data_IF_361660000506
#
_entry.id   IF_361660000506
#
_cell.length_a   1.000
_cell.length_b   1.000
_cell.length_c   1.000
_cell.angle_alpha   90.00
_cell.angle_beta   90.00
_cell.angle_gamma   90.00
#
_symmetry.space_group_name_H-M   'P 1'
#
loop_
_entity.id
_entity.type
_entity.pdbx_description
1 polymer ?
#
# COMPACT_ATOMS: atom_id res chain seq x y z
N UNK A 1 -10.59 17.27 12.34
CA UNK A 1 -10.20 18.66 12.36
C UNK A 1 -9.13 18.07 13.27
N UNK A 2 -9.28 17.98 14.71
CA UNK A 2 -8.20 18.03 15.60
C UNK A 2 -7.09 17.69 15.11
N UNK A 3 -7.06 16.02 14.37
CA UNK A 3 -5.86 14.90 14.01
C UNK A 3 -4.79 16.08 12.96
N UNK A 4 -5.93 17.00 12.06
CA UNK A 4 -5.40 17.49 10.83
C UNK A 4 -4.74 18.69 11.49
N UNK A 5 -5.44 19.39 12.13
CA UNK A 5 -4.79 20.33 13.16
C UNK A 5 -3.31 20.07 13.55
N UNK A 6 -3.05 18.87 13.92
CA UNK A 6 -2.16 18.51 15.28
C UNK A 6 -0.52 17.88 13.95
N UNK A 7 -1.31 17.66 12.57
CA UNK A 7 -0.92 16.90 11.81
C UNK A 7 0.23 18.57 11.01
N UNK A 8 -0.64 19.57 11.06
CA UNK A 8 0.28 20.68 10.57
C UNK A 8 0.90 21.20 11.68
N UNK A 9 0.70 21.05 13.14
CA UNK A 9 1.57 21.71 13.63
C UNK A 9 3.05 20.67 13.73
N UNK A 10 2.98 19.48 13.80
CA UNK A 10 3.80 18.68 13.97
C UNK A 10 5.19 19.06 12.36
N UNK A 11 4.78 19.03 10.95
CA UNK A 11 4.82 19.30 10.00
C UNK A 11 5.55 20.61 9.95
N UNK A 12 5.20 21.75 10.68
CA UNK A 12 5.72 23.22 11.24
C UNK A 12 6.88 23.42 11.98
N UNK A 13 7.03 22.44 13.07
CA UNK A 13 8.31 22.17 14.16
C UNK A 13 9.77 21.13 13.64
N UNK A 14 10.59 21.94 13.62
CA UNK A 14 11.43 21.61 12.80
C UNK A 14 11.52 20.27 14.01
N UNK A 15 12.84 19.10 13.11
CA UNK A 15 13.14 18.20 13.79
C UNK A 15 14.22 18.91 15.43
N UNK A 16 13.95 17.96 16.69
CA UNK A 16 14.75 18.16 17.43
C UNK A 16 16.33 17.78 17.50
N UNK A 17 17.35 18.57 17.61
CA UNK A 17 18.57 18.02 17.07
C UNK A 17 19.03 17.66 15.55
N UNK A 18 18.69 18.48 14.90
CA UNK A 18 18.89 18.43 13.13
C UNK A 18 19.08 17.09 12.74
N UNK A 19 17.70 15.95 13.44
CA UNK A 19 17.55 14.82 13.08
C UNK A 19 16.77 14.73 12.00
N UNK A 20 16.78 13.51 10.62
CA UNK A 20 15.41 13.42 10.68
C UNK A 20 14.20 13.46 11.21
N UNK A 21 12.76 14.13 10.92
CA UNK A 21 11.67 13.55 11.52
C UNK A 21 10.75 13.24 10.30
N UNK A 22 9.84 12.03 10.98
CA UNK A 22 8.44 11.88 9.69
C UNK A 22 7.11 12.27 11.29
N UNK A 23 6.47 12.14 10.07
CA UNK A 23 5.14 12.55 10.63
C UNK A 23 4.11 11.82 10.04
N UNK A 24 3.76 11.11 10.50
CA UNK A 24 2.71 10.06 9.93
C UNK A 24 0.86 10.00 10.20
N UNK A 25 0.20 11.03 9.22
CA UNK A 25 -0.96 10.76 9.27
C UNK A 25 -1.98 9.36 9.30
N UNK A 26 -1.94 8.55 10.05
CA UNK A 26 -2.49 7.11 9.90
C UNK A 26 -3.97 6.76 9.75
N UNK A 27 -4.18 5.94 9.11
CA UNK A 27 -5.38 5.80 9.29
C UNK A 27 -6.11 6.68 8.87
N UNK A 28 -6.70 7.76 7.86
CA UNK A 28 -6.87 8.96 7.45
C UNK A 28 -8.23 9.18 7.27
N UNK A 29 -9.63 7.99 7.44
CA UNK A 29 -10.57 7.81 6.75
C UNK A 29 -11.26 8.99 6.77
N UNK A 30 -10.96 10.14 7.68
CA UNK A 30 -11.66 11.58 7.09
C UNK A 30 -11.62 11.92 5.86
N UNK A 31 -10.57 11.78 5.24
CA UNK A 31 -10.79 11.87 3.73
C UNK A 31 -11.56 10.76 2.76
N UNK A 32 -12.19 10.36 3.48
CA UNK A 32 -13.57 9.71 2.51
C UNK A 32 -14.38 10.06 2.41
N UNK A 33 -15.11 9.11 1.21
CA UNK A 33 -16.83 9.68 0.85
C UNK A 33 -17.67 9.09 1.93
N UNK A 34 -17.02 10.03 3.23
CA UNK A 34 -18.48 9.84 4.64
C UNK A 34 -19.13 10.61 4.94
N UNK A 35 -20.10 10.71 5.98
CA UNK A 35 -20.40 12.27 6.44
C UNK A 35 -19.82 13.04 7.05
N UNK A 36 -18.33 12.59 7.74
CA UNK A 36 -17.40 13.20 8.38
C UNK A 36 -16.89 13.97 7.34
N UNK A 37 -16.42 13.16 6.44
CA UNK A 37 -15.42 13.94 5.25
C UNK A 37 -15.98 14.74 4.55
N UNK A 38 -17.94 14.86 4.59
CA UNK A 38 -18.19 15.98 3.91
C UNK A 38 -18.21 17.50 4.59
N UNK A 39 -18.21 17.17 5.93
CA UNK A 39 -18.43 18.14 6.95
C UNK A 39 -17.58 19.16 6.55
N UNK A 40 -17.83 20.34 6.48
CA UNK A 40 -17.71 21.76 5.96
C UNK A 40 -15.53 22.01 6.67
N UNK A 41 -16.44 21.71 7.98
CA UNK A 41 -15.04 21.93 9.06
C UNK A 41 -13.89 20.98 8.55
N UNK A 42 -13.89 19.82 7.71
CA UNK A 42 -12.82 19.04 7.64
C UNK A 42 -12.55 19.27 6.42
N UNK A 43 -13.59 19.64 5.51
CA UNK A 43 -12.81 20.40 4.17
C UNK A 43 -11.65 21.75 4.01
N UNK A 44 -12.61 22.59 5.00
CA UNK A 44 -10.93 23.32 5.28
C UNK A 44 -9.85 23.62 6.29
N UNK A 45 -10.27 21.90 6.95
CA UNK A 45 -9.02 21.63 7.50
C UNK A 45 -8.15 20.79 6.68
N UNK A 46 -8.81 20.07 5.78
CA UNK A 46 -7.96 19.65 4.31
C UNK A 46 -7.41 20.56 3.60
N UNK A 47 -8.07 21.61 3.16
CA UNK A 47 -7.25 22.35 2.48
C UNK A 47 -6.15 23.25 3.24
N UNK A 48 -6.53 23.82 4.50
CA UNK A 48 -4.58 23.95 5.61
C UNK A 48 -3.83 22.77 5.43
N UNK A 49 -4.15 22.13 5.23
CA UNK A 49 -3.04 20.95 5.22
C UNK A 49 -2.97 21.05 3.80
N UNK A 50 -3.56 20.97 2.68
CA UNK A 50 -2.78 21.05 1.41
C UNK A 50 -1.74 22.55 1.21
N UNK A 51 -1.87 23.57 1.85
CA UNK A 51 -1.41 24.87 1.60
C UNK A 51 -0.67 24.55 2.20
N UNK A 52 0.21 23.80 3.68
CA UNK A 52 1.40 23.83 4.40
C UNK A 52 2.08 22.46 3.40
N UNK A 53 1.53 21.62 2.57
CA UNK A 53 2.10 20.54 1.85
C UNK A 53 2.79 21.55 0.56
N UNK A 54 1.84 22.41 0.08
CA UNK A 54 2.11 23.08 -1.25
C UNK A 54 3.25 24.32 -0.97
N UNK A 55 3.47 24.73 0.14
CA UNK A 55 4.61 25.33 0.68
C UNK A 55 5.97 25.24 0.77
N UNK A 56 5.67 23.62 0.61
CA UNK A 56 7.00 22.79 0.62
C UNK A 56 7.23 22.56 2.44
N UNK A 57 7.95 21.26 2.70
CA UNK A 57 8.22 20.54 3.99
C UNK A 57 9.73 21.35 3.97
N UNK A 58 10.08 21.56 4.93
CA UNK A 58 11.45 21.70 5.95
C UNK A 58 12.54 20.54 5.82
N UNK A 59 13.44 20.96 5.45
CA UNK A 59 14.68 19.59 5.72
C UNK A 59 14.58 18.97 6.94
N UNK A 60 15.04 17.61 6.49
CA UNK A 60 14.86 16.71 7.57
C UNK A 60 13.28 16.42 7.75
N UNK A 61 12.25 16.88 6.97
CA UNK A 61 10.63 16.13 7.58
C UNK A 61 10.29 15.25 6.14
N UNK A 62 9.96 14.33 6.51
CA UNK A 62 8.94 13.38 5.50
C UNK A 62 7.71 13.28 6.08
N UNK A 63 6.67 13.51 5.62
CA UNK A 63 5.30 13.28 5.60
C UNK A 63 4.55 11.83 4.42
N UNK A 64 3.89 11.19 5.95
CA UNK A 64 3.12 10.30 5.45
C UNK A 64 1.99 10.02 5.40
N UNK A 65 1.06 9.91 4.72
CA UNK A 65 -0.64 10.09 4.74
C UNK A 65 -0.78 8.23 4.26
N UNK A 66 -0.92 7.55 5.38
CA UNK A 66 -2.01 6.57 5.03
C UNK A 66 -3.45 6.16 5.43
N UNK A 67 -4.05 5.79 4.38
CA UNK A 67 -5.42 5.63 4.91
C UNK A 67 -6.00 4.30 4.17
N UNK A 68 -6.99 3.82 4.71
CA UNK A 68 -7.93 2.98 4.04
C UNK A 68 -8.72 3.02 2.49
N UNK A 69 -9.19 4.18 2.51
CA UNK A 69 -9.93 4.82 1.17
C UNK A 69 -10.19 6.48 1.34
N UNK A 70 -9.85 7.11 0.27
CA UNK A 70 -9.84 8.42 0.05
C UNK A 70 -10.83 8.54 -1.57
N UNK A 71 -11.23 9.84 -0.91
CA UNK A 71 -12.24 10.18 -2.35
C UNK A 71 -11.58 10.77 -3.39
N UNK A 72 -11.07 10.17 -3.86
CA UNK A 72 -10.59 10.68 -5.61
C UNK A 72 -10.92 12.10 -6.23
N UNK A 73 -12.53 11.90 -6.07
CA UNK A 73 -13.29 13.20 -6.91
C UNK A 73 -12.83 14.60 -6.28
N UNK A 74 -12.16 14.53 -4.75
CA UNK A 74 -12.42 15.89 -4.07
C UNK A 74 -10.92 16.90 -4.54
N UNK A 75 -10.96 17.99 -4.18
CA UNK A 75 -9.70 18.57 -4.34
C UNK A 75 -8.47 18.24 -3.53
N UNK A 76 -8.77 18.14 -2.34
CA UNK A 76 -8.11 17.52 -1.45
C UNK A 76 -6.58 15.86 -1.95
N UNK A 77 -7.28 15.06 -2.55
CA UNK A 77 -6.65 14.23 -3.27
C UNK A 77 -5.93 14.74 -4.36
N UNK A 78 -6.70 15.67 -5.08
CA UNK A 78 -6.04 16.06 -6.23
C UNK A 78 -4.75 16.92 -6.40
N UNK A 79 -4.80 17.30 -5.38
CA UNK A 79 -3.54 18.24 -5.14
C UNK A 79 -2.22 17.22 -4.36
N UNK A 80 -2.38 16.75 -3.55
CA UNK A 80 -1.62 15.95 -2.74
C UNK A 80 -1.04 14.84 -3.69
N UNK A 81 -1.62 14.45 -4.28
CA UNK A 81 -1.16 13.73 -5.71
C UNK A 81 -0.30 14.50 -6.82
N UNK A 82 -0.03 15.71 -6.91
CA UNK A 82 0.72 16.74 -7.56
C UNK A 82 1.83 16.83 -6.42
N UNK A 83 1.61 16.72 -4.92
CA UNK A 83 2.82 17.47 -4.07
C UNK A 83 3.93 16.22 -3.71
N UNK A 84 3.19 14.84 -3.97
CA UNK A 84 4.16 13.90 -3.68
C UNK A 84 3.73 12.89 -4.38
N UNK A 85 4.16 11.55 -4.34
CA UNK A 85 4.18 10.03 -4.45
C UNK A 85 3.01 9.13 -4.24
N UNK A 86 2.16 8.82 -4.88
CA UNK A 86 1.16 8.00 -4.08
C UNK A 86 1.11 6.70 -4.40
N UNK A 87 1.11 5.83 -3.80
CA UNK A 87 1.10 4.16 -3.99
C UNK A 87 -0.39 3.68 -3.40
N UNK A 88 -0.90 3.29 -4.05
CA UNK A 88 -2.04 2.58 -3.79
C UNK A 88 -2.35 0.66 -3.85
N UNK A 89 -2.64 0.22 -2.84
CA UNK A 89 -2.40 -0.84 -2.03
C UNK A 89 -4.13 -1.52 -1.93
N UNK A 90 -4.27 -1.59 -3.01
CA UNK A 90 -5.82 -1.67 -3.45
C UNK A 90 -5.88 -3.50 -3.70
N UNK A 91 -6.55 -4.17 -3.03
CA UNK A 91 -7.43 -5.68 -3.08
C UNK A 91 -7.81 -5.78 -4.71
N UNK A 92 -7.01 -6.75 -4.92
CA UNK A 92 -7.19 -7.21 -6.36
C UNK A 92 -9.72 -7.07 -6.65
N UNK A 93 -9.65 -6.26 -7.80
CA UNK A 93 -10.95 -6.49 -7.74
C UNK A 93 -11.75 -8.24 -8.48
N UNK A 94 -11.82 -8.64 -7.51
CA UNK A 94 -11.99 -10.34 -8.17
C UNK A 94 -13.55 -10.47 -9.28
N UNK A 95 -14.43 -9.31 -8.92
CA UNK A 95 -15.25 -8.87 -9.81
C UNK A 95 -15.22 -8.56 -11.28
N UNK A 96 -13.89 -8.26 -11.51
CA UNK A 96 -13.19 -7.82 -12.99
C UNK A 96 -12.91 -9.47 -13.73
N UNK A 97 -13.28 -9.28 -15.00
CA UNK A 97 -12.78 -10.22 -15.56
C UNK A 97 -10.91 -10.18 -15.77
N UNK A 98 -10.41 -11.14 -15.82
CA UNK A 98 -8.82 -10.94 -15.67
C UNK A 98 -8.15 -10.67 -14.53
N UNK A 99 -8.66 -10.80 -13.30
CA UNK A 99 -7.75 -10.42 -12.14
C UNK A 99 -6.96 -11.33 -12.24
N UNK A 100 -7.12 -12.61 -12.57
CA UNK A 100 -6.02 -14.12 -12.24
C UNK A 100 -4.59 -13.53 -12.70
N UNK A 101 -4.65 -12.90 -13.76
CA UNK A 101 -3.49 -13.06 -14.88
C UNK A 101 -3.16 -11.69 -14.05
N UNK A 102 -3.84 -10.82 -13.02
CA UNK A 102 -2.69 -9.20 -12.57
C UNK A 102 -2.23 -9.76 -11.45
N UNK A 103 -2.51 -10.80 -10.35
CA UNK A 103 -2.15 -11.59 -9.28
C UNK A 103 -1.04 -12.66 -9.79
N UNK A 104 -1.12 -13.14 -10.76
CA UNK A 104 -0.41 -14.63 -11.76
C UNK A 104 1.03 -13.71 -11.79
N UNK A 105 0.51 -12.21 -12.47
CA UNK A 105 1.72 -11.57 -12.33
C UNK A 105 2.18 -10.95 -11.44
N UNK A 106 1.46 -10.53 -10.72
CA UNK A 106 2.20 -10.19 -9.26
C UNK A 106 3.26 -11.13 -8.51
N UNK A 107 2.35 -12.55 -8.33
CA UNK A 107 3.15 -13.64 -7.68
C UNK A 107 4.20 -13.89 -8.77
N UNK A 108 4.70 -13.98 -9.92
CA UNK A 108 5.83 -13.98 -10.40
C UNK A 108 6.99 -12.99 -10.67
N UNK A 109 6.38 -12.01 -10.00
CA UNK A 109 7.03 -10.62 -9.61
C UNK A 109 7.57 -11.07 -8.58
N UNK A 110 7.39 -11.36 -7.23
CA UNK A 110 7.36 -11.67 -6.20
C UNK A 110 8.28 -12.81 -5.74
N UNK A 111 8.25 -13.81 -6.78
CA UNK A 111 8.57 -15.34 -6.51
C UNK A 111 10.32 -14.95 -7.44
N UNK A 112 10.10 -14.51 -8.64
CA UNK A 112 11.55 -13.76 -9.36
C UNK A 112 12.79 -12.92 -8.31
N UNK A 113 12.15 -11.87 -7.62
CA UNK A 113 12.45 -11.13 -6.70
C UNK A 113 13.07 -11.94 -5.54
N UNK A 114 12.69 -13.28 -4.67
CA UNK A 114 13.29 -14.26 -4.24
C UNK A 114 14.03 -15.38 -4.95
N UNK A 115 14.50 -15.41 -6.49
CA UNK A 115 15.10 -16.08 -7.62
C UNK A 115 14.58 -17.90 -7.86
N UNK A 116 12.68 -17.16 -7.30
CA UNK A 116 11.72 -18.41 -7.76
C UNK A 116 11.34 -18.72 -9.17
N UNK A 117 11.00 -19.87 -9.85
CA UNK A 117 10.53 -19.64 -10.85
C UNK A 117 9.10 -20.69 -10.90
N UNK A 118 7.83 -20.60 -11.65
CA UNK A 118 7.16 -21.14 -11.03
C UNK A 118 6.94 -22.00 -12.60
N UNK A 119 6.40 -23.24 -12.48
CA UNK A 119 5.65 -23.84 -13.31
C UNK A 119 4.22 -23.71 -13.35
N UNK A 120 3.73 -23.76 -14.68
CA UNK A 120 2.69 -22.60 -15.30
C UNK A 120 1.29 -23.34 -14.81
N UNK A 121 1.41 -24.70 -14.51
CA UNK A 121 0.38 -25.65 -13.53
C UNK A 121 0.12 -25.01 -12.27
N UNK A 122 2.18 -25.07 -11.54
CA UNK A 122 1.66 -24.88 -10.55
C UNK A 122 1.34 -23.05 -9.94
N UNK A 123 1.47 -22.04 -10.48
CA UNK A 123 1.24 -20.72 -10.45
C UNK A 123 -0.21 -20.50 -10.42
N UNK A 124 -1.08 -21.68 -11.44
CA UNK A 124 -2.76 -21.86 -11.59
C UNK A 124 -2.74 -22.27 -10.07
N UNK A 125 -2.74 -23.19 -9.75
CA UNK A 125 -2.89 -23.67 -8.89
C UNK A 125 -3.07 -22.86 -7.04
N UNK A 126 -1.54 -22.17 -7.32
CA UNK A 126 -1.17 -21.52 -6.20
C UNK A 126 -2.28 -20.39 -6.18
N UNK A 127 -2.21 -19.64 -7.28
CA UNK A 127 -3.21 -18.61 -7.06
C UNK A 127 -4.91 -19.02 -6.49
N UNK A 128 -5.37 -19.94 -7.13
CA UNK A 128 -6.36 -20.33 -6.24
C UNK A 128 -6.64 -20.50 -5.20
N UNK A 129 -5.18 -21.41 -4.55
CA UNK A 129 -5.27 -21.48 -3.42
C UNK A 129 -4.80 -20.38 -2.09
N UNK A 130 -3.93 -19.36 -2.65
CA UNK A 130 -3.76 -18.53 -2.00
C UNK A 130 -4.70 -17.45 -2.18
N UNK A 131 -5.49 -17.05 -3.16
CA UNK A 131 -6.23 -16.18 -2.90
C UNK A 131 -5.89 -14.88 -3.72
N UNK A 132 -6.32 -13.87 -3.21
CA UNK A 132 -6.03 -12.23 -3.14
C UNK A 132 -5.50 -11.47 -2.52
N UNK A 133 -5.22 -11.90 -1.37
CA UNK A 133 -5.22 -11.59 -0.25
C UNK A 133 -3.22 -11.39 -0.64
N UNK A 134 -2.86 -9.96 -0.80
CA UNK A 134 -1.33 -10.31 -0.83
C UNK A 134 -0.22 -10.38 0.28
N UNK A 135 -0.76 -10.28 1.57
CA UNK A 135 -0.11 -10.91 2.66
C UNK A 135 -0.04 -12.57 2.46
N UNK A 136 -1.24 -13.24 1.88
CA UNK A 136 -1.12 -14.28 2.11
C UNK A 136 -0.34 -14.98 0.67
N UNK A 137 -0.64 -14.60 -0.34
CA UNK A 137 0.42 -14.75 -0.69
C UNK A 137 2.02 -14.59 -0.58
N UNK A 138 2.25 -13.82 -0.08
CA UNK A 138 3.65 -13.52 0.22
C UNK A 138 4.05 -14.80 1.52
N UNK A 139 3.28 -14.60 2.24
CA UNK A 139 4.00 -15.86 3.46
C UNK A 139 3.67 -17.06 2.68
N UNK A 140 3.00 -17.30 1.85
CA UNK A 140 2.63 -19.03 0.54
C UNK A 140 4.12 -18.97 0.36
N UNK A 141 4.37 -17.63 -0.31
CA UNK A 141 5.46 -17.94 -1.15
C UNK A 141 7.08 -18.13 -0.31
N UNK A 142 7.04 -17.52 1.14
CA UNK A 142 7.98 -17.41 2.01
C UNK A 142 7.97 -18.96 2.05
N UNK A 143 7.07 -19.81 2.73
CA UNK A 143 6.66 -21.24 3.27
C UNK A 143 7.54 -21.93 2.04
N UNK A 144 6.97 -21.86 0.56
CA UNK A 144 7.84 -22.70 -0.08
C UNK A 144 9.39 -22.22 -0.43
N UNK A 145 9.44 -21.28 -0.40
CA UNK A 145 11.21 -20.61 -0.10
C UNK A 145 11.61 -20.99 0.88
N UNK A 146 11.22 -21.82 1.82
CA UNK A 146 11.92 -22.02 3.27
C UNK A 146 11.79 -23.67 2.95
N UNK A 147 11.27 -23.73 2.41
CA UNK A 147 11.10 -25.92 1.56
C UNK A 147 11.94 -26.21 0.97
N UNK A 148 12.54 -25.47 -0.44
CA UNK A 148 13.35 -25.65 -1.31
C UNK A 148 14.36 -25.05 -0.86
N UNK A 149 15.60 -26.09 -1.35
CA UNK A 149 16.69 -26.54 -1.13
C UNK A 149 17.66 -25.48 -2.27
N UNK A 150 18.91 -25.43 -1.93
CA UNK A 150 19.54 -24.33 -2.94
C UNK A 150 19.71 -25.10 -4.28
N UNK A 151 19.18 -26.02 -4.74
CA UNK A 151 19.35 -26.66 -6.10
C UNK A 151 18.08 -26.53 -6.83
N UNK A 152 18.23 -25.92 -8.18
CA UNK A 152 16.75 -25.81 -8.40
C UNK A 152 15.74 -25.50 -8.06
N UNK A 153 15.44 -23.94 -7.65
CA UNK A 153 14.32 -22.95 -7.42
C UNK A 153 13.29 -22.94 -8.04
N UNK A 154 12.38 -24.36 -8.95
CA UNK A 154 11.50 -24.54 -9.43
C UNK A 154 10.15 -25.29 -8.38
N UNK A 155 9.02 -24.34 -8.63
CA UNK A 155 7.45 -24.27 -7.99
C UNK A 155 6.97 -25.11 -8.94
N UNK A 156 6.62 -26.22 -8.48
CA UNK A 156 5.90 -27.29 -9.00
C UNK A 156 4.18 -27.52 -8.22
N UNK A 157 3.58 -28.18 -9.23
CA UNK A 157 2.64 -28.55 -8.31
C UNK A 157 2.34 -28.98 -6.87
N UNK A 158 3.53 -29.85 -7.09
CA UNK A 158 3.48 -30.54 -5.64
C UNK A 158 4.27 -29.75 -4.52
N UNK A 159 4.80 -29.31 -4.68
CA UNK A 159 5.29 -27.78 -4.08
C UNK A 159 4.45 -27.03 -3.42
N UNK A 160 3.15 -26.88 -4.37
CA UNK A 160 2.16 -25.89 -3.98
C UNK A 160 1.34 -26.84 -3.16
N UNK A 161 0.89 -28.08 -3.82
CA UNK A 161 -0.22 -28.40 -2.63
C UNK A 161 -0.02 -29.30 -1.35
N UNK A 162 1.73 -29.30 -1.15
CA UNK A 162 1.81 -29.62 0.25
C UNK A 162 2.07 -28.34 0.97
N UNK A 163 2.61 -27.32 0.48
CA UNK A 163 2.92 -25.99 1.14
C UNK A 163 1.45 -25.16 1.65
N UNK A 164 0.90 -24.74 0.88
CA UNK A 164 -0.17 -23.96 0.54
C UNK A 164 -1.28 -24.11 1.36
N UNK A 165 -2.15 -23.30 1.76
CA UNK A 165 -2.78 -24.16 3.08
C UNK A 165 -4.02 -22.70 2.95
#
# INVERSE_FOLDING_TARGET
VKVISQTIGALQTLPFFGGKKVVWLKGATIFADSQTGKALSVLDAAESLTDVLGDGLPDGITFILSAPSIDKRRSFYKKISKLGTIEIFDRPDMSRDGWQDQVKMHVRKLAKERGLSFEDEALELFVMLAGTDFAQIENELEKIDLFLSHEDRIITVEHVSNQVA
#
